data_IF_870721442032
#
_entry.id   IF_870721442032
#
_cell.length_a   1.000
_cell.length_b   1.000
_cell.length_c   1.000
_cell.angle_alpha   90.00
_cell.angle_beta   90.00
_cell.angle_gamma   90.00
#
_symmetry.space_group_name_H-M   'P 1'
#
loop_
_entity.id
_entity.type
_entity.pdbx_description
1 polymer ?
#
# COMPACT_ATOMS: atom_id res chain seq x y z
N UNK A 1 2.55 -9.27 4.99
CA UNK A 1 2.75 -10.49 3.97
C UNK A 1 1.91 -9.44 2.78
N UNK A 2 0.48 -9.58 2.96
CA UNK A 2 0.13 -8.77 1.35
C UNK A 2 1.04 -7.80 0.66
N UNK A 3 1.60 -6.67 1.34
CA UNK A 3 2.18 -5.73 0.15
C UNK A 3 3.53 -6.51 0.18
N UNK A 4 4.48 -7.26 0.16
CA UNK A 4 4.80 -8.21 0.24
C UNK A 4 4.54 -8.82 -1.61
N UNK A 5 3.81 -9.46 -0.68
CA UNK A 5 2.73 -10.27 -2.00
C UNK A 5 2.46 -9.65 -3.25
N UNK A 6 1.40 -8.85 -2.83
CA UNK A 6 1.01 -7.67 -4.01
C UNK A 6 2.44 -7.58 -5.28
N UNK A 7 3.34 -6.68 -4.68
CA UNK A 7 4.84 -6.41 -5.09
C UNK A 7 5.74 -7.53 -6.02
N UNK A 8 5.32 -8.93 -5.19
CA UNK A 8 6.11 -10.40 -5.97
C UNK A 8 5.06 -10.37 -7.33
N UNK A 9 3.94 -10.46 -7.10
CA UNK A 9 3.17 -10.65 -8.26
C UNK A 9 2.93 -9.84 -9.70
N UNK A 10 3.44 -8.30 -8.93
CA UNK A 10 3.70 -7.43 -9.79
C UNK A 10 4.89 -7.47 -10.52
N UNK A 11 6.21 -7.87 -10.16
CA UNK A 11 7.57 -7.83 -10.14
C UNK A 11 8.25 -8.93 -9.90
N UNK A 12 7.65 -10.02 -9.73
CA UNK A 12 8.78 -11.29 -9.73
C UNK A 12 10.03 -11.09 -10.37
N UNK A 13 9.95 -10.87 -11.54
CA UNK A 13 11.07 -11.00 -12.90
C UNK A 13 11.87 -9.38 -13.17
N UNK A 14 11.71 -8.41 -11.97
CA UNK A 14 11.70 -7.32 -12.59
C UNK A 14 13.38 -7.08 -11.53
N UNK A 15 14.30 -6.54 -11.56
CA UNK A 15 15.18 -6.39 -10.89
C UNK A 15 15.35 -4.74 -10.11
N UNK A 16 14.14 -4.35 -10.22
CA UNK A 16 13.88 -3.07 -9.45
C UNK A 16 13.25 -3.25 -8.19
N UNK A 17 12.97 -4.74 -8.09
CA UNK A 17 12.12 -4.92 -6.83
C UNK A 17 13.11 -6.25 -6.41
N UNK A 18 13.13 -5.73 -5.03
CA UNK A 18 14.15 -6.54 -4.49
C UNK A 18 13.03 -8.16 -3.18
N UNK A 19 13.35 -9.01 -3.19
CA UNK A 19 13.25 -10.17 -2.90
C UNK A 19 13.80 -10.72 -2.32
N UNK A 20 13.69 -11.03 -0.35
CA UNK A 20 14.41 -11.63 0.34
C UNK A 20 13.72 -12.61 1.50
N UNK A 21 14.46 -13.74 1.92
CA UNK A 21 13.79 -14.27 3.31
C UNK A 21 14.82 -14.23 4.19
N UNK A 22 14.70 -14.18 5.24
CA UNK A 22 15.57 -14.27 6.20
C UNK A 22 14.84 -16.05 6.87
N UNK A 23 16.33 -16.41 7.37
CA UNK A 23 16.13 -17.86 8.03
C UNK A 23 15.39 -18.26 9.42
N UNK A 24 14.74 -18.34 9.57
CA UNK A 24 13.62 -18.26 10.27
C UNK A 24 11.82 -17.55 10.06
N UNK A 25 11.57 -17.20 8.75
CA UNK A 25 10.56 -17.19 8.21
C UNK A 25 9.77 -15.65 7.99
N UNK A 26 10.61 -14.71 8.36
CA UNK A 26 10.76 -13.63 8.28
C UNK A 26 10.81 -13.03 6.17
N UNK A 27 9.69 -12.32 5.35
CA UNK A 27 10.12 -12.06 4.41
C UNK A 27 10.21 -10.57 4.03
N UNK A 28 11.23 -10.26 3.31
CA UNK A 28 11.43 -8.52 3.05
C UNK A 28 11.31 -8.67 1.84
N UNK A 29 10.59 -7.18 1.17
CA UNK A 29 10.93 -6.27 -0.36
C UNK A 29 11.28 -5.34 0.05
N UNK A 30 11.76 -5.01 -1.22
CA UNK A 30 12.31 -3.40 -1.84
C UNK A 30 11.60 -2.87 -2.95
N UNK A 31 11.42 -1.80 -2.93
CA UNK A 31 10.55 -1.32 -4.41
C UNK A 31 11.07 0.20 -3.83
N UNK A 32 11.66 0.94 -4.80
CA UNK A 32 11.82 2.31 -4.54
C UNK A 32 12.04 3.32 -3.60
N UNK A 33 13.52 2.20 -2.84
CA UNK A 33 13.99 2.72 -1.69
C UNK A 33 12.77 2.49 -0.30
N UNK A 34 11.40 1.95 -0.42
CA UNK A 34 10.69 1.75 0.44
C UNK A 34 10.69 0.34 0.80
N UNK A 35 11.31 0.10 2.34
CA UNK A 35 11.66 -1.80 2.54
C UNK A 35 10.21 -2.30 3.41
N UNK A 36 9.77 -3.70 2.82
CA UNK A 36 8.53 -3.91 4.15
C UNK A 36 8.76 -5.10 4.62
N UNK A 37 8.65 -5.64 5.68
CA UNK A 37 9.57 -6.68 6.71
C UNK A 37 7.84 -7.39 7.00
N UNK A 38 7.57 -8.43 6.83
CA UNK A 38 6.76 -9.45 7.28
C UNK A 38 6.57 -11.00 7.18
N UNK A 39 5.90 -11.41 8.26
CA UNK A 39 6.31 -12.72 8.81
C UNK A 39 7.27 -13.02 9.45
N UNK A 40 7.22 -14.43 10.14
CA UNK A 40 7.84 -15.57 11.12
C UNK A 40 9.10 -14.18 12.17
N UNK A 41 9.78 -14.60 12.83
CA UNK A 41 10.29 -13.98 13.87
C UNK A 41 11.89 -13.38 12.97
N UNK A 42 12.19 -12.65 13.86
CA UNK A 42 13.19 -11.02 12.99
C UNK A 42 14.51 -11.89 13.90
N UNK A 43 15.96 -12.21 13.34
CA UNK A 43 16.84 -12.31 13.75
C UNK A 43 17.32 -10.57 13.32
N UNK A 44 17.46 -9.98 14.97
CA UNK A 44 17.87 -8.48 14.92
C UNK A 44 19.35 -7.89 14.38
N UNK A 45 20.15 -8.66 14.92
CA UNK A 45 21.91 -8.40 14.59
C UNK A 45 21.79 -8.51 13.25
N UNK A 46 21.35 -9.86 12.69
CA UNK A 46 21.27 -9.75 10.61
C UNK A 46 20.73 -8.52 10.45
N UNK A 47 19.22 -8.30 10.69
CA UNK A 47 18.70 -7.36 10.33
C UNK A 47 19.33 -6.05 10.40
N UNK A 48 20.18 -5.47 11.35
CA UNK A 48 20.77 -4.44 11.48
C UNK A 48 21.78 -4.23 10.77
N UNK A 49 22.67 -5.20 10.67
CA UNK A 49 23.44 -5.51 8.99
C UNK A 49 23.04 -5.32 7.67
N UNK A 50 21.76 -6.00 7.83
CA UNK A 50 21.43 -5.96 6.32
C UNK A 50 20.94 -3.92 5.89
N UNK A 51 20.35 -3.69 6.95
CA UNK A 51 19.26 -2.38 6.64
C UNK A 51 20.41 -1.41 6.68
N UNK A 52 22.09 -1.62 7.39
CA UNK A 52 23.01 -0.53 7.13
C UNK A 52 23.70 -0.72 5.68
N UNK A 53 23.49 -1.73 5.31
CA UNK A 53 23.51 -1.86 3.86
C UNK A 53 23.27 -1.36 2.71
N UNK A 54 22.20 -1.53 3.43
CA UNK A 54 20.30 -1.40 1.82
C UNK A 54 20.38 0.02 2.38
N UNK A 55 20.43 0.60 3.25
CA UNK A 55 19.86 2.22 3.81
C UNK A 55 19.05 2.46 3.56
N UNK A 56 17.79 1.32 3.12
CA UNK A 56 16.29 2.09 2.88
C UNK A 56 15.72 3.70 3.14
N UNK A 57 15.06 4.12 2.74
CA UNK A 57 14.58 5.30 2.97
C UNK A 57 13.32 5.47 4.17
N UNK A 58 13.03 4.17 3.90
CA UNK A 58 11.72 3.48 4.88
C UNK A 58 11.29 2.03 5.52
N UNK A 59 11.23 1.78 5.90
CA UNK A 59 10.95 0.38 6.62
C UNK A 59 9.40 0.70 7.23
N UNK A 60 8.70 -0.67 6.36
CA UNK A 60 7.25 -0.99 7.18
C UNK A 60 7.21 -2.25 7.46
N UNK A 61 6.86 -2.02 8.71
CA UNK A 61 7.40 -4.00 9.42
C UNK A 61 6.02 -4.06 11.00
N UNK A 62 6.41 -5.11 11.90
CA UNK A 62 5.25 -5.44 12.72
C UNK A 62 6.01 -4.77 13.74
N UNK A 63 5.23 -4.83 14.61
CA UNK A 63 5.89 -3.88 16.16
C UNK A 63 7.10 -4.45 17.01
N UNK A 64 7.08 -5.87 17.01
CA UNK A 64 7.98 -6.23 18.05
C UNK A 64 9.32 -5.97 16.88
N UNK A 65 9.38 -5.88 15.57
CA UNK A 65 10.11 -5.51 14.77
C UNK A 65 10.93 -4.06 14.89
N UNK A 66 10.11 -2.82 15.06
CA UNK A 66 9.68 -1.87 15.07
C UNK A 66 10.63 -1.30 16.33
N UNK A 67 10.34 -1.75 17.38
CA UNK A 67 10.74 -1.72 19.30
C UNK A 67 12.25 -2.04 19.15
N UNK A 68 12.50 -3.01 18.42
CA UNK A 68 14.23 -3.51 18.16
C UNK A 68 15.16 -2.80 17.60
N UNK A 69 14.29 -1.71 16.52
CA UNK A 69 14.88 -0.66 15.31
C UNK A 69 15.20 0.35 16.52
N UNK A 70 14.48 0.50 17.50
CA UNK A 70 15.13 1.68 18.37
C UNK A 70 14.83 2.97 17.33
N UNK A 71 13.73 2.96 16.24
CA UNK A 71 13.64 4.67 15.56
C UNK A 71 12.37 5.49 15.96
N UNK A 72 12.21 6.16 15.79
CA UNK A 72 11.23 7.01 15.52
C UNK A 72 9.83 6.22 14.72
N UNK A 73 9.10 6.08 15.17
CA UNK A 73 8.07 5.20 14.53
C UNK A 73 6.64 6.07 14.10
N UNK A 74 5.58 5.39 13.45
CA UNK A 74 4.12 6.09 13.13
C UNK A 74 3.75 4.86 13.13
N UNK A 75 2.51 4.71 14.09
CA UNK A 75 1.31 3.54 13.94
C UNK A 75 1.11 3.23 12.82
N UNK A 76 0.29 2.58 12.35
CA UNK A 76 -0.58 2.67 10.72
C UNK A 76 -1.31 1.26 11.23
N UNK A 77 -2.66 1.47 11.03
CA UNK A 77 -3.65 0.26 11.73
C UNK A 77 -3.85 -0.25 10.23
N UNK A 78 -3.95 -1.25 10.42
CA UNK A 78 -4.35 -2.47 9.67
C UNK A 78 -6.26 -2.73 9.39
N UNK A 79 -6.94 -2.19 8.96
CA UNK A 79 -7.83 -2.03 8.54
C UNK A 79 -8.57 -3.37 7.47
N UNK A 80 -9.22 -4.51 7.59
CA UNK A 80 -10.24 -5.34 6.68
C UNK A 80 -11.27 -5.00 7.09
N UNK A 81 -12.00 -5.52 5.29
CA UNK A 81 -13.47 -5.36 5.12
C UNK A 81 -13.67 -6.78 4.35
N UNK A 82 -14.59 -7.47 4.77
CA UNK A 82 -15.07 -8.44 3.99
C UNK A 82 -16.74 -8.15 3.62
N UNK A 83 -16.83 -8.73 2.73
CA UNK A 83 -18.26 -8.67 1.87
C UNK A 83 -18.81 -7.38 1.09
N UNK A 84 -19.67 -7.39 0.11
CA UNK A 84 -20.11 -6.39 -0.77
C UNK A 84 -20.72 -4.73 -0.73
N UNK A 85 -20.20 -4.02 -1.40
CA UNK A 85 -21.13 -2.69 -0.77
C UNK A 85 -21.90 -2.41 -2.10
N UNK A 86 -23.17 -2.16 -2.07
CA UNK A 86 -23.81 -1.63 -3.23
C UNK A 86 -23.42 -0.31 -3.33
N UNK A 87 -23.14 0.23 -4.85
CA UNK A 87 -22.46 1.62 -5.23
C UNK A 87 -22.45 1.52 -6.75
N UNK A 88 -22.80 2.55 -7.33
CA UNK A 88 -22.15 2.79 -8.50
C UNK A 88 -20.39 2.69 -8.66
N UNK A 89 -20.24 1.76 -10.17
CA UNK A 89 -18.76 1.59 -10.08
C UNK A 89 -18.42 2.63 -11.35
N UNK A 90 -19.25 3.17 -12.09
CA UNK A 90 -19.32 3.97 -13.04
C UNK A 90 -18.00 5.62 -12.99
N UNK A 91 -17.22 5.65 -13.57
CA UNK A 91 -15.73 6.12 -13.52
C UNK A 91 -15.27 6.77 -14.69
N UNK A 92 -14.58 7.92 -14.52
CA UNK A 92 -13.84 8.07 -15.92
C UNK A 92 -12.55 7.46 -16.22
N UNK A 93 -12.35 6.76 -17.29
CA UNK A 93 -11.11 6.45 -17.89
C UNK A 93 -10.19 7.13 -18.06
N UNK A 94 -9.07 7.30 -16.96
CA UNK A 94 -8.07 8.07 -16.36
C UNK A 94 -6.67 7.57 -17.08
N UNK A 95 -6.17 8.90 -17.87
CA UNK A 95 -4.79 8.06 -18.34
C UNK A 95 -4.05 8.17 -16.99
N UNK A 96 -2.61 7.67 -17.07
CA UNK A 96 -1.61 7.40 -15.79
C UNK A 96 -1.37 8.76 -15.34
N UNK A 97 -0.96 10.21 -16.52
CA UNK A 97 -0.85 11.42 -15.97
C UNK A 97 -1.97 11.96 -15.34
N UNK A 98 -3.14 11.62 -15.70
CA UNK A 98 -4.15 11.77 -14.75
C UNK A 98 -4.36 11.63 -13.39
N UNK A 99 -4.57 10.43 -13.32
CA UNK A 99 -3.81 9.91 -11.70
C UNK A 99 -2.68 10.36 -11.51
N UNK A 100 -1.30 10.31 -11.50
CA UNK A 100 -0.64 11.03 -11.21
C UNK A 100 -1.07 12.46 -10.36
N UNK A 101 -1.63 13.14 -11.43
CA UNK A 101 -1.67 15.03 -10.72
C UNK A 101 -2.95 14.43 -9.83
N UNK A 102 -3.55 13.84 -9.79
CA UNK A 102 -4.48 13.81 -8.42
C UNK A 102 -4.18 12.90 -6.94
N UNK A 103 -3.07 12.17 -6.88
CA UNK A 103 -2.33 11.77 -5.75
C UNK A 103 -1.12 12.63 -5.74
N UNK A 104 -0.82 13.85 -6.43
CA UNK A 104 0.88 14.51 -6.30
C UNK A 104 0.11 15.64 -5.59
N UNK A 105 0.22 15.25 -3.82
CA UNK A 105 -0.08 16.14 -3.02
C UNK A 105 0.45 15.55 -1.47
N UNK A 106 0.87 16.65 -0.98
CA UNK A 106 1.87 16.21 0.26
C UNK A 106 1.50 14.71 1.04
N UNK A 107 0.47 14.28 0.90
CA UNK A 107 -0.19 13.22 1.81
C UNK A 107 0.39 12.19 1.41
N UNK A 108 0.77 11.97 0.09
CA UNK A 108 0.83 10.80 -0.95
C UNK A 108 2.87 10.96 -1.13
N UNK A 109 3.39 9.97 -0.86
CA UNK A 109 5.04 10.40 -1.30
C UNK A 109 5.11 9.29 -2.78
N UNK A 110 4.99 10.54 -3.77
CA UNK A 110 4.95 9.80 -5.43
C UNK A 110 6.31 9.51 -5.93
N UNK A 111 7.00 8.63 -6.45
CA UNK A 111 7.65 8.53 -7.35
C UNK A 111 8.24 9.80 -8.29
N UNK A 112 9.41 9.82 -9.28
CA UNK A 112 8.69 10.98 -10.61
C UNK A 112 7.98 10.10 -11.35
N UNK A 113 7.15 11.09 -12.59
CA UNK A 113 5.95 10.47 -13.42
C UNK A 113 6.32 9.48 -13.90
N UNK A 114 7.43 8.90 -14.35
CA UNK A 114 7.71 8.18 -15.36
C UNK A 114 8.17 6.69 -14.91
N UNK A 115 8.33 6.93 -13.75
CA UNK A 115 8.53 5.86 -12.92
C UNK A 115 6.80 5.21 -12.09
N UNK A 116 6.40 6.09 -11.81
CA UNK A 116 4.92 5.86 -11.48
C UNK A 116 4.45 5.08 -12.81
N UNK A 117 4.17 5.95 -13.85
CA UNK A 117 3.59 5.51 -15.15
C UNK A 117 4.05 4.21 -15.31
N UNK A 118 4.79 3.56 -15.21
CA UNK A 118 5.48 2.10 -15.64
C UNK A 118 4.98 1.56 -14.70
N UNK A 119 5.61 1.26 -13.58
CA UNK A 119 4.62 0.86 -12.43
C UNK A 119 3.43 0.43 -12.54
N UNK A 120 2.58 1.89 -12.53
CA UNK A 120 0.51 1.49 -12.74
C UNK A 120 0.78 0.52 -13.82
N UNK A 121 1.24 0.70 -15.55
CA UNK A 121 0.91 0.61 -16.41
C UNK A 121 1.12 -1.30 -16.42
N UNK A 122 2.35 -1.24 -15.44
CA UNK A 122 2.72 -2.84 -15.86
C UNK A 122 1.90 -3.51 -14.55
N UNK A 123 0.60 -3.03 -13.69
CA UNK A 123 0.26 -3.87 -12.62
C UNK A 123 -0.98 -3.82 -12.98
N UNK A 124 -1.29 -2.97 -14.09
CA UNK A 124 -2.53 -2.63 -14.74
C UNK A 124 -2.90 -4.03 -15.78
N UNK A 125 -1.52 -4.04 -16.75
CA UNK A 125 -1.53 -4.99 -17.70
C UNK A 125 -1.35 -6.31 -17.33
N UNK A 126 -0.67 -6.90 -15.90
CA UNK A 126 -0.94 -7.87 -14.64
C UNK A 126 -2.39 -8.48 -14.43
N UNK A 127 -3.04 -7.45 -14.12
CA UNK A 127 -4.26 -7.37 -13.51
C UNK A 127 -3.82 -7.30 -11.98
N UNK A 128 -3.11 -6.84 -11.78
CA UNK A 128 -2.70 -6.45 -9.87
C UNK A 128 -2.76 -5.03 -9.45
N UNK A 129 -3.40 -4.67 -10.62
CA UNK A 129 -4.28 -3.26 -10.17
C UNK A 129 -5.64 -3.08 -10.35
N UNK A 130 -6.37 -2.19 -9.84
CA UNK A 130 -7.56 -1.40 -9.93
C UNK A 130 -7.98 -0.09 -9.61
N UNK A 131 -8.14 0.29 -10.91
CA UNK A 131 -8.88 2.06 -9.97
C UNK A 131 -9.96 2.76 -9.91
N UNK A 132 -10.23 3.20 -9.86
CA UNK A 132 -11.88 4.11 -9.40
C UNK A 132 -11.03 5.80 -9.96
N UNK A 133 -11.85 6.16 -11.01
CA UNK A 133 -11.54 7.71 -10.69
C UNK A 133 -12.52 8.41 -11.42
N UNK A 134 -12.81 10.16 -10.56
CA UNK A 134 -13.48 11.31 -11.63
C UNK A 134 -12.50 12.00 -11.99
N UNK A 135 -12.33 12.38 -13.00
CA UNK A 135 -11.20 13.91 -13.40
C UNK A 135 -11.05 14.84 -12.24
N UNK A 136 -10.08 15.29 -12.10
CA UNK A 136 -9.62 16.74 -11.26
C UNK A 136 -10.47 16.35 -10.17
N UNK A 137 -11.16 15.10 -9.79
CA UNK A 137 -11.96 15.44 -8.45
C UNK A 137 -11.69 14.01 -7.65
N UNK A 138 -11.41 12.92 -8.20
CA UNK A 138 -10.76 12.16 -6.75
C UNK A 138 -10.50 10.70 -7.49
N UNK A 139 -9.92 9.87 -6.83
CA UNK A 139 -9.56 8.70 -7.64
C UNK A 139 -8.87 8.05 -6.15
N UNK A 140 -9.23 6.11 -6.60
CA UNK A 140 -8.79 4.93 -5.52
C UNK A 140 -8.18 4.32 -6.35
N UNK A 141 -7.15 4.05 -5.65
CA UNK A 141 -5.91 2.80 -6.19
C UNK A 141 -5.99 1.34 -5.17
N UNK A 142 -6.06 0.46 -5.99
CA UNK A 142 -6.29 -0.83 -5.34
C UNK A 142 -4.50 -1.85 -5.93
N UNK A 143 -4.63 -2.30 -5.16
CA UNK A 143 -3.44 -3.27 -5.65
C UNK A 143 -3.69 -5.30 -5.09
N UNK A 144 -3.74 -5.40 -6.14
CA UNK A 144 -4.44 -7.21 -6.02
C UNK A 144 -3.97 -8.12 -6.18
N UNK A 145 -3.92 -9.13 -4.81
CA UNK A 145 -2.86 -10.68 -5.19
C UNK A 145 -3.92 -11.65 -4.44
N UNK A 146 -4.61 -12.61 -5.18
CA UNK A 146 -5.13 -13.50 -5.18
C UNK A 146 -6.54 -13.14 -4.82
N UNK A 147 -6.96 -13.69 -3.86
CA UNK A 147 -8.57 -13.16 -3.04
C UNK A 147 -8.40 -11.73 -2.40
N UNK A 148 -7.46 -11.32 -2.45
CA UNK A 148 -7.28 -10.06 -1.45
C UNK A 148 -6.77 -8.79 -2.59
N UNK A 149 -7.33 -7.68 -1.98
CA UNK A 149 -7.22 -6.76 -2.72
C UNK A 149 -6.63 -5.24 -1.42
N UNK A 150 -5.58 -4.73 -1.95
CA UNK A 150 -4.74 -3.85 -0.92
C UNK A 150 -4.91 -2.12 -1.40
N UNK A 151 -6.02 -1.69 -0.32
CA UNK A 151 -6.17 -0.25 -1.06
C UNK A 151 -5.05 0.51 -0.91
N UNK A 152 -4.34 1.06 -1.92
CA UNK A 152 -3.36 1.58 -2.15
C UNK A 152 -3.02 3.21 -2.08
N UNK A 153 -4.32 3.72 -2.17
CA UNK A 153 -4.62 5.14 -1.87
C UNK A 153 -5.60 5.44 -2.47
N UNK A 154 -5.98 6.96 -1.81
CA UNK A 154 -7.30 7.09 -1.96
C UNK A 154 -7.50 8.85 -1.74
N UNK A 155 -7.54 9.28 -2.65
CA UNK A 155 -7.59 10.74 -2.94
C UNK A 155 -8.84 11.41 -3.46
N UNK A 156 -8.93 12.47 -2.58
CA UNK A 156 -10.28 13.66 -3.11
C UNK A 156 -10.22 14.98 -2.83
N UNK A 157 -10.49 16.12 -3.79
CA UNK A 157 -10.18 17.34 -3.71
C UNK A 157 -11.52 17.88 -3.37
N UNK A 158 -12.59 17.06 -3.33
CA UNK A 158 -13.94 18.07 -3.04
C UNK A 158 -14.85 16.84 -1.80
N UNK A 159 -15.59 17.54 -1.12
CA UNK A 159 -16.02 17.09 -0.20
C UNK A 159 -16.88 15.99 -0.54
N UNK A 160 -17.12 14.43 0.07
CA UNK A 160 -17.83 13.36 -0.81
C UNK A 160 -17.16 12.66 -1.45
N UNK A 161 -16.52 13.06 -2.44
CA UNK A 161 -16.24 12.06 -3.41
C UNK A 161 -15.08 10.76 -2.95
N UNK A 162 -14.69 10.91 -1.67
CA UNK A 162 -13.73 10.28 -1.00
C UNK A 162 -14.56 8.94 -0.69
N UNK A 163 -16.09 9.26 -0.62
CA UNK A 163 -16.67 8.08 -0.05
C UNK A 163 -17.44 7.70 -1.34
N UNK A 164 -17.06 8.31 -2.27
CA UNK A 164 -17.65 7.64 -3.80
C UNK A 164 -16.72 6.76 -4.27
N UNK A 165 -15.47 6.83 -4.23
CA UNK A 165 -13.95 6.54 -4.40
C UNK A 165 -13.34 5.12 -3.16
N UNK A 166 -13.65 5.12 -2.25
CA UNK A 166 -13.66 4.08 -1.40
C UNK A 166 -15.45 3.33 -2.04
N UNK A 167 -15.91 3.72 -2.25
CA UNK A 167 -17.07 2.65 -2.14
C UNK A 167 -16.78 1.84 -3.90
N UNK A 168 -16.76 2.90 -4.59
CA UNK A 168 -16.44 2.39 -6.33
C UNK A 168 -15.30 1.29 -6.06
N UNK A 169 -14.04 1.06 -5.50
CA UNK A 169 -12.77 0.66 -5.51
C UNK A 169 -13.21 -0.61 -4.96
N UNK A 170 -14.01 -0.85 -3.36
CA UNK A 170 -14.52 -1.99 -2.96
C UNK A 170 -15.73 -2.67 -3.59
N UNK A 171 -15.78 -2.27 -4.50
CA UNK A 171 -17.43 -3.13 -5.83
C UNK A 171 -16.43 -3.30 -6.49
N UNK A 172 -15.23 -2.73 -7.28
CA UNK A 172 -14.39 -3.26 -8.29
C UNK A 172 -13.61 -4.44 -7.92
N UNK A 173 -13.34 -5.06 -6.80
CA UNK A 173 -13.25 -5.56 -5.70
C UNK A 173 -14.20 -6.88 -5.40
N UNK A 174 -15.13 -6.58 -5.44
CA UNK A 174 -15.96 -7.76 -5.47
C UNK A 174 -15.71 -8.99 -4.93
N UNK A 175 -16.06 -9.75 -3.65
CA UNK A 175 -15.34 -11.25 -3.85
C UNK A 175 -13.93 -10.97 -3.03
N UNK A 176 -13.89 -9.85 -2.83
CA UNK A 176 -12.17 -10.24 -2.56
C UNK A 176 -12.20 -9.65 -1.02
N UNK A 177 -11.10 -10.01 -0.10
CA UNK A 177 -10.93 -9.21 1.23
C UNK A 177 -9.85 -8.38 0.70
N UNK A 178 -11.12 -7.05 1.18
CA UNK A 178 -10.43 -5.66 1.49
C UNK A 178 -9.06 -5.25 2.50
N UNK A 179 -8.18 -5.23 2.19
CA UNK A 179 -7.55 -4.35 3.05
C UNK A 179 -6.76 -3.27 2.58
N UNK A 180 -6.82 -2.21 4.47
CA UNK A 180 -6.47 -0.49 3.86
C UNK A 180 -5.42 -0.40 5.42
N UNK A 181 -4.34 -0.09 4.78
CA UNK A 181 -3.32 0.81 6.18
C UNK A 181 -3.89 2.20 5.92
N UNK A 182 -4.10 2.92 7.54
CA UNK A 182 -4.33 4.16 7.61
C UNK A 182 -4.14 4.65 9.24
N UNK A 183 -3.71 6.00 9.45
CA UNK A 183 -3.32 6.58 10.31
C UNK A 183 -4.57 6.29 11.51
N UNK A 184 -4.55 6.77 12.77
CA UNK A 184 -5.58 6.65 13.61
C UNK A 184 -6.67 7.61 13.24
N UNK A 185 -6.32 8.82 12.44
CA UNK A 185 -7.35 10.06 12.30
C UNK A 185 -8.10 9.48 11.07
N UNK A 186 -7.59 8.45 10.79
CA UNK A 186 -8.63 8.19 8.89
C UNK A 186 -9.30 6.67 9.84
N UNK A 187 -9.28 6.44 10.70
CA UNK A 187 -9.97 4.66 11.63
C UNK A 187 -11.52 5.09 11.16
N UNK A 188 -11.68 5.82 11.68
CA UNK A 188 -13.46 5.94 12.18
C UNK A 188 -13.97 6.07 10.47
N UNK A 189 -12.94 6.74 9.55
CA UNK A 189 -13.86 7.02 8.04
C UNK A 189 -13.95 5.54 7.30
N UNK A 190 -13.13 5.03 7.73
CA UNK A 190 -12.90 3.07 7.17
C UNK A 190 -14.16 2.05 8.19
N UNK A 191 -14.42 2.97 9.27
CA UNK A 191 -14.98 1.65 10.06
C UNK A 191 -16.51 2.17 9.13
N UNK A 192 -17.09 3.41 9.63
CA UNK A 192 -18.24 3.79 8.50
C UNK A 192 -18.70 2.95 7.35
N UNK A 193 -17.76 2.68 7.09
CA UNK A 193 -17.68 1.58 5.96
C UNK A 193 -17.48 0.64 5.97
N UNK A 194 -17.78 0.17 7.24
CA UNK A 194 -17.69 -1.86 7.49
C UNK A 194 -16.10 -2.27 7.39
N UNK A 195 -15.43 -1.33 7.31
CA UNK A 195 -13.55 -1.94 7.76
C UNK A 195 -13.91 -2.13 9.27
N UNK A 196 -12.93 -3.22 10.04
CA UNK A 196 -12.77 -3.81 11.40
C UNK A 196 -11.05 -3.79 11.42
N UNK A 197 -10.71 -3.00 12.60
CA UNK A 197 -9.17 -2.88 12.47
C UNK A 197 -8.57 -4.70 12.71
N UNK A 198 -7.46 -4.99 11.94
CA UNK A 198 -7.07 -6.39 12.47
C UNK A 198 -5.95 -5.96 13.04
N UNK A 199 -4.98 -5.05 12.75
CA UNK A 199 -3.94 -5.30 13.34
C UNK A 199 -3.19 -3.79 13.33
N UNK A 200 -1.98 -3.85 14.02
CA UNK A 200 -1.46 -2.18 13.65
C UNK A 200 -0.08 -3.06 13.37
N UNK A 201 0.75 -2.10 12.12
CA UNK A 201 2.17 -1.98 11.78
C UNK A 201 2.87 -1.02 11.91
N UNK A 202 4.13 -0.85 11.56
CA UNK A 202 4.66 0.76 11.79
C UNK A 202 5.71 1.04 10.93
N UNK A 203 5.32 2.30 10.60
CA UNK A 203 6.32 2.60 9.44
C UNK A 203 7.50 3.63 9.97
N UNK A 204 8.68 2.98 9.71
CA UNK A 204 9.72 4.08 9.90
C UNK A 204 10.47 5.11 9.21
N UNK A 205 10.65 6.11 9.04
CA UNK A 205 11.47 6.69 8.19
C UNK A 205 12.71 7.04 8.65
N UNK A 206 13.72 6.61 7.92
CA UNK A 206 15.07 6.38 8.16
C UNK A 206 15.52 8.11 8.00
N UNK A 207 15.86 8.76 8.94
CA UNK A 207 16.98 10.23 8.53
C UNK A 207 17.87 9.94 8.68
N UNK A 208 18.60 9.05 8.27
CA UNK A 208 20.04 8.71 8.14
C UNK A 208 20.51 9.31 6.57
N UNK A 209 20.78 10.76 6.42
CA UNK A 209 21.38 11.06 5.56
C UNK A 209 22.54 11.93 5.99
#
# INVERSE_FOLDING_TARGET
YLKIKCLYDSFRFDNRVLFWRQQGGAYISLSGGNMTISGGAVYTEELFEFLSLISPSSVFCPEDTAIKLKNNYTAVNVMRRLGDISGETAGDRLSSDELYKLFDIPDFSLPPYPEFAVDWCRRLNRGCAEYYGIKEKCAALSFNSGNYALINGIVSKEKGYGKKALTAIIQKNRGKYIIACCEDRLTGFYEKYGFEKLSKRFAIINEYK
#
